data_IF_630964626451
#
_entry.id   IF_630964626451
#
_cell.length_a   1.000
_cell.length_b   1.000
_cell.length_c   1.000
_cell.angle_alpha   90.00
_cell.angle_beta   90.00
_cell.angle_gamma   90.00
#
_symmetry.space_group_name_H-M   'P 1'
#
loop_
_entity.id
_entity.type
_entity.pdbx_description
1 polymer ?
#
# COMPACT_ATOMS: atom_id res chain seq x y z
N UNK A 1 8.35 -12.61 26.86
CA UNK A 1 7.59 -11.47 25.71
C UNK A 1 6.66 -11.97 24.71
N UNK A 2 7.36 -12.80 23.70
CA UNK A 2 6.45 -13.10 23.07
C UNK A 2 4.98 -13.69 22.32
N UNK A 3 4.95 -14.27 23.98
CA UNK A 3 3.46 -15.13 24.68
C UNK A 3 2.43 -14.02 24.78
N UNK A 4 3.20 -13.06 25.32
CA UNK A 4 1.54 -11.82 25.91
C UNK A 4 1.29 -11.21 25.27
N UNK A 5 1.99 -11.09 23.81
CA UNK A 5 1.52 -10.13 22.68
C UNK A 5 1.10 -10.68 21.29
N UNK A 6 0.96 -11.94 21.37
CA UNK A 6 0.76 -13.12 20.40
C UNK A 6 1.15 -11.96 18.81
N UNK A 7 2.63 -11.86 18.33
CA UNK A 7 3.05 -11.94 17.49
C UNK A 7 3.37 -12.02 16.27
N UNK A 8 2.78 -13.11 15.93
CA UNK A 8 2.68 -14.04 14.79
C UNK A 8 1.64 -13.37 14.54
N UNK A 9 1.68 -12.90 12.88
CA UNK A 9 0.89 -12.37 12.05
C UNK A 9 0.72 -13.56 11.44
N UNK A 10 -0.94 -13.47 11.35
CA UNK A 10 -1.61 -14.67 11.01
C UNK A 10 -1.58 -14.03 9.27
N UNK A 11 -0.85 -14.43 8.03
CA UNK A 11 -0.82 -14.46 6.93
C UNK A 11 -1.51 -14.97 6.16
N UNK A 12 -2.53 -14.37 5.17
CA UNK A 12 -2.92 -14.66 4.23
C UNK A 12 -2.40 -15.16 3.05
N UNK A 13 -2.47 -16.01 2.38
CA UNK A 13 -2.33 -16.05 1.12
C UNK A 13 -2.72 -16.13 -0.17
N UNK A 14 -2.45 -15.32 -0.95
CA UNK A 14 -3.31 -14.98 -1.93
C UNK A 14 -2.04 -15.37 -3.33
N UNK A 15 -3.22 -16.06 -4.80
CA UNK A 15 -2.42 -16.23 -5.52
C UNK A 15 -1.98 -15.35 -6.25
N UNK A 16 -1.15 -14.98 -6.82
CA UNK A 16 -0.72 -14.03 -7.83
C UNK A 16 0.29 -13.97 -8.85
N UNK A 17 -0.49 -13.25 -10.23
CA UNK A 17 -0.09 -13.77 -11.41
C UNK A 17 0.88 -12.74 -11.53
N UNK A 18 2.37 -13.49 -11.64
CA UNK A 18 3.96 -13.28 -12.09
C UNK A 18 3.80 -12.59 -12.70
N UNK A 19 2.98 -12.33 -13.76
CA UNK A 19 2.82 -10.97 -15.07
C UNK A 19 2.70 -10.11 -15.06
N UNK A 20 1.04 -10.04 -14.70
CA UNK A 20 0.52 -9.11 -14.47
C UNK A 20 -0.13 -8.62 -12.72
N UNK A 21 0.04 -9.45 -12.18
CA UNK A 21 0.52 -8.79 -10.27
C UNK A 21 -1.86 -9.04 -10.00
N UNK A 22 -2.29 -9.95 -11.27
CA UNK A 22 -3.78 -9.44 -10.66
C UNK A 22 -3.93 -11.35 -9.77
N UNK A 23 -4.80 -10.72 -8.94
CA UNK A 23 -5.19 -11.73 -6.96
C UNK A 23 -6.36 -12.41 -8.05
N UNK A 24 -6.09 -13.75 -6.91
CA UNK A 24 -6.92 -15.00 -7.28
C UNK A 24 -7.04 -15.41 -5.91
N UNK A 25 -8.53 -15.69 -5.54
CA UNK A 25 -8.53 -15.98 -4.19
C UNK A 25 -10.08 -17.24 -4.26
N UNK A 26 -9.59 -18.13 -3.70
CA UNK A 26 -10.36 -19.61 -2.99
C UNK A 26 -10.04 -20.55 -4.19
N UNK A 27 -10.90 -21.38 -3.71
CA UNK A 27 -10.76 -22.56 -4.55
C UNK A 27 -10.82 -22.78 -6.00
N UNK A 28 -11.88 -21.90 -6.45
CA UNK A 28 -12.03 -22.20 -7.69
C UNK A 28 -11.01 -21.75 -8.85
N UNK A 29 -9.57 -21.27 -8.49
CA UNK A 29 -8.86 -20.16 -8.62
C UNK A 29 -8.52 -21.45 -10.01
N UNK A 30 -8.17 -20.52 -11.55
CA UNK A 30 -8.13 -20.84 -12.56
C UNK A 30 -6.45 -21.68 -12.98
N UNK A 31 -6.23 -22.38 -13.28
CA UNK A 31 -5.18 -22.76 -14.10
C UNK A 31 -4.07 -21.94 -14.99
N UNK A 32 -4.77 -20.84 -15.49
CA UNK A 32 -4.03 -19.62 -15.96
C UNK A 32 -4.82 -18.33 -15.78
N UNK A 33 -3.99 -17.63 -15.59
CA UNK A 33 -4.08 -15.91 -15.91
C UNK A 33 -5.49 -15.91 -16.44
N UNK A 34 -6.67 -15.00 -16.13
CA UNK A 34 -7.72 -14.27 -17.06
C UNK A 34 -7.81 -13.34 -17.11
N UNK A 35 -7.17 -12.37 -16.55
CA UNK A 35 -6.94 -11.30 -16.31
C UNK A 35 -6.86 -10.46 -18.05
N UNK A 36 -7.86 -9.27 -18.30
CA UNK A 36 -7.30 -8.68 -19.51
C UNK A 36 -8.03 -7.19 -19.36
N UNK A 37 -6.73 -6.45 -19.66
CA UNK A 37 -6.69 -5.04 -19.36
C UNK A 37 -7.71 -4.25 -20.06
N UNK A 38 -7.90 -4.79 -21.51
CA UNK A 38 -8.86 -4.21 -22.56
C UNK A 38 -9.62 -4.92 -23.41
N UNK A 39 -10.86 -4.89 -23.45
CA UNK A 39 -11.71 -6.09 -24.48
C UNK A 39 -11.21 -6.61 -25.61
N UNK A 40 -10.03 -5.55 -26.35
CA UNK A 40 -9.52 -5.97 -27.59
C UNK A 40 -8.15 -6.44 -27.74
N UNK A 41 -7.50 -6.43 -25.97
CA UNK A 41 -5.94 -6.91 -25.79
C UNK A 41 -6.42 -8.41 -25.35
N UNK A 42 -5.27 -9.35 -25.77
CA UNK A 42 -4.93 -11.01 -25.26
C UNK A 42 -5.32 -10.72 -23.89
N UNK A 43 -6.24 -12.03 -23.22
CA UNK A 43 -5.88 -12.26 -21.96
C UNK A 43 -4.22 -12.65 -21.83
N UNK A 44 -4.35 -12.51 -20.79
CA UNK A 44 -2.72 -12.50 -19.82
C UNK A 44 -2.35 -14.23 -20.03
N UNK A 45 -3.34 -15.03 -19.33
CA UNK A 45 -2.82 -16.44 -19.61
C UNK A 45 -1.40 -17.05 -19.32
N UNK A 46 -0.95 -16.13 -18.74
CA UNK A 46 0.04 -16.98 -17.60
C UNK A 46 -0.15 -18.35 -16.79
N UNK A 47 0.54 -19.37 -16.41
CA UNK A 47 0.12 -20.09 -15.60
C UNK A 47 0.14 -19.93 -14.25
N UNK A 48 -1.19 -19.75 -13.19
CA UNK A 48 -0.81 -19.82 -11.87
C UNK A 48 0.10 -20.66 -11.00
N UNK A 49 -0.52 -21.84 -11.44
CA UNK A 49 0.42 -22.93 -10.95
C UNK A 49 1.16 -23.69 -11.55
N UNK A 50 2.60 -23.75 -10.76
CA UNK A 50 3.59 -24.68 -11.17
C UNK A 50 3.71 -26.67 -10.89
N UNK A 51 3.36 -27.64 -11.76
CA UNK A 51 3.01 -28.87 -11.84
C UNK A 51 4.34 -29.19 -10.96
N UNK A 52 4.71 -29.97 -9.58
CA UNK A 52 5.81 -31.15 -9.46
C UNK A 52 5.33 -32.11 -9.29
N UNK A 53 6.09 -33.55 -9.79
CA UNK A 53 5.66 -34.33 -9.85
C UNK A 53 6.24 -34.62 -8.57
N UNK A 54 6.31 -35.29 -7.21
CA UNK A 54 6.34 -35.87 -6.73
C UNK A 54 7.91 -36.80 -6.66
N UNK A 55 9.46 -36.47 -6.83
CA UNK A 55 10.08 -37.62 -7.47
C UNK A 55 9.44 -39.18 -6.83
N UNK A 56 9.73 -40.01 -8.22
CA UNK A 56 9.51 -41.14 -7.07
C UNK A 56 11.57 -41.97 -6.90
N UNK A 57 11.33 -42.00 -5.87
CA UNK A 57 12.38 -42.24 -5.30
C UNK A 57 13.27 -43.73 -6.14
N UNK A 58 14.38 -43.40 -6.63
CA UNK A 58 15.21 -44.74 -7.08
C UNK A 58 15.57 -43.86 -9.13
N UNK A 59 16.81 -43.65 -8.90
CA UNK A 59 17.73 -44.42 -9.70
C UNK A 59 18.82 -43.62 -9.89
N UNK A 60 20.68 -44.43 -9.39
CA UNK A 60 20.77 -45.72 -8.99
C UNK A 60 22.67 -45.28 -8.69
N UNK A 61 23.01 -45.83 -7.60
CA UNK A 61 24.19 -47.04 -7.56
C UNK A 61 24.06 -47.74 -6.51
N UNK A 62 24.30 -49.22 -6.63
CA UNK A 62 24.66 -50.30 -5.97
C UNK A 62 24.04 -51.31 -5.95
N UNK A 63 24.24 -52.23 -6.73
CA UNK A 63 23.93 -54.11 -6.61
C UNK A 63 22.51 -55.01 -6.29
N UNK A 64 21.97 -55.59 -7.29
CA UNK A 64 21.67 -56.79 -7.10
C UNK A 64 20.56 -56.79 -6.58
N UNK A 65 19.04 -57.51 -6.44
CA UNK A 65 18.64 -58.57 -6.16
C UNK A 65 17.03 -58.36 -6.83
N UNK A 66 16.94 -59.75 -6.68
CA UNK A 66 15.43 -60.23 -7.33
C UNK A 66 14.62 -60.47 -6.60
N UNK A 67 13.30 -59.73 -6.60
CA UNK A 67 11.71 -60.11 -6.35
C UNK A 67 10.74 -59.69 -6.80
N UNK A 68 10.20 -60.50 -7.57
CA UNK A 68 9.04 -60.11 -8.18
C UNK A 68 7.77 -59.33 -7.35
N UNK A 69 7.84 -58.44 -7.50
CA UNK A 69 6.72 -57.04 -6.24
C UNK A 69 6.04 -56.16 -7.82
N UNK A 70 4.60 -57.43 -8.00
CA UNK A 70 3.89 -56.00 -8.97
C UNK A 70 3.30 -54.74 -8.66
N UNK A 71 4.31 -54.01 -8.66
CA UNK A 71 3.49 -52.43 -7.82
C UNK A 71 2.75 -52.00 -9.00
N UNK A 72 1.94 -51.74 -8.16
CA UNK A 72 0.58 -51.29 -8.73
C UNK A 72 0.79 -49.60 -9.17
N UNK A 73 0.80 -49.20 -10.62
CA UNK A 73 1.30 -47.96 -10.81
C UNK A 73 -0.67 -47.16 -9.78
N UNK A 74 0.28 -46.61 -9.20
CA UNK A 74 -0.45 -45.64 -8.58
C UNK A 74 0.54 -43.96 -8.99
N UNK A 75 -0.25 -43.78 -10.34
CA UNK A 75 0.06 -42.56 -10.98
C UNK A 75 0.09 -41.37 -9.85
N UNK A 76 1.38 -40.71 -9.63
CA UNK A 76 1.52 -40.05 -8.21
C UNK A 76 0.53 -38.73 -8.60
N UNK A 77 -0.38 -38.41 -7.44
CA UNK A 77 -1.48 -37.53 -7.59
C UNK A 77 -0.49 -35.86 -8.11
N UNK A 78 -1.01 -35.56 -9.27
CA UNK A 78 -0.13 -34.11 -9.43
C UNK A 78 -0.41 -32.93 -8.64
N UNK A 79 0.99 -32.56 -8.33
CA UNK A 79 0.25 -31.45 -6.99
C UNK A 79 0.36 -30.19 -7.59
N UNK A 80 -0.30 -29.12 -8.14
CA UNK A 80 -0.32 -28.06 -8.54
C UNK A 80 0.63 -27.09 -6.61
N UNK A 81 1.06 -26.14 -7.34
CA UNK A 81 1.60 -25.41 -6.22
C UNK A 81 1.48 -24.02 -7.13
N UNK A 82 1.19 -22.93 -6.71
CA UNK A 82 1.25 -21.58 -6.93
C UNK A 82 2.48 -21.27 -7.03
N UNK A 83 2.66 -20.51 -8.51
CA UNK A 83 4.06 -20.06 -8.87
C UNK A 83 4.56 -18.86 -8.01
N UNK A 84 3.10 -17.76 -7.72
CA UNK A 84 3.78 -16.25 -7.17
C UNK A 84 2.68 -16.36 -6.30
N UNK A 85 2.80 -15.46 -4.84
CA UNK A 85 1.87 -15.70 -3.87
C UNK A 85 2.09 -14.13 -3.17
N UNK A 86 1.38 -13.79 -3.03
CA UNK A 86 0.86 -12.21 -2.44
C UNK A 86 0.86 -12.72 -0.81
N UNK A 87 1.32 -12.02 -0.54
CA UNK A 87 1.11 -12.87 1.42
C UNK A 87 0.73 -11.35 1.98
N UNK A 88 -0.56 -11.24 2.62
CA UNK A 88 -1.65 -9.66 3.45
C UNK A 88 -2.15 -9.99 4.81
N UNK A 89 -2.06 -9.47 5.45
CA UNK A 89 -3.03 -9.17 6.46
C UNK A 89 -4.26 -8.68 6.76
N UNK A 90 -5.30 -9.40 7.42
CA UNK A 90 -6.89 -8.68 6.94
C UNK A 90 -6.79 -6.93 8.15
N UNK A 91 -7.09 -6.01 7.62
CA UNK A 91 -7.34 -5.20 8.71
C UNK A 91 -7.88 -5.07 9.87
N UNK A 92 -9.28 -5.76 9.63
CA UNK A 92 -10.30 -5.85 10.65
C UNK A 92 -9.82 -6.56 11.79
N UNK A 93 -8.70 -7.05 11.39
CA UNK A 93 -8.45 -8.89 12.20
C UNK A 93 -7.38 -8.35 12.84
N UNK A 94 -6.66 -7.14 12.54
CA UNK A 94 -6.10 -6.29 13.16
C UNK A 94 -5.76 -5.10 14.21
N UNK A 95 -6.93 -4.22 13.79
CA UNK A 95 -7.50 -3.10 14.80
C UNK A 95 -8.43 -4.13 15.51
N UNK A 96 -8.95 -4.98 15.31
CA UNK A 96 -9.70 -6.18 16.60
C UNK A 96 -8.22 -6.16 17.69
N UNK A 97 -7.16 -6.57 16.99
CA UNK A 97 -5.83 -7.03 17.72
C UNK A 97 -5.46 -5.52 18.46
N UNK A 98 -5.45 -4.32 17.95
CA UNK A 98 -4.63 -2.93 18.28
C UNK A 98 -5.68 -2.94 19.60
N UNK A 99 -7.55 -2.98 19.18
CA UNK A 99 -7.59 -2.14 20.14
C UNK A 99 -8.26 -2.91 21.44
N UNK A 100 -7.55 -4.35 21.12
CA UNK A 100 -7.96 -5.05 22.17
C UNK A 100 -7.04 -5.11 23.60
N UNK A 101 -5.52 -4.06 23.05
CA UNK A 101 -4.52 -4.21 23.85
C UNK A 101 -4.97 -3.00 25.08
N UNK A 102 -5.01 -3.37 26.65
CA UNK A 102 -5.13 -2.44 27.72
C UNK A 102 -4.65 -0.98 27.45
N UNK A 103 -3.76 -0.30 26.56
CA UNK A 103 -3.40 1.07 26.61
C UNK A 103 -3.32 1.97 25.61
N UNK A 104 -3.87 0.83 24.66
CA UNK A 104 -3.85 1.50 23.18
C UNK A 104 -5.14 2.83 23.69
N UNK A 105 -6.45 2.89 23.98
CA UNK A 105 -7.54 3.65 23.70
C UNK A 105 -6.92 4.79 24.91
N UNK A 106 -6.37 4.67 25.55
CA UNK A 106 -5.81 5.41 26.27
C UNK A 106 -4.19 6.42 25.96
N UNK A 107 -3.97 5.94 25.37
CA UNK A 107 -2.53 6.86 24.65
C UNK A 107 -3.18 7.15 23.42
N UNK A 108 -4.23 6.76 22.64
CA UNK A 108 -4.69 7.44 21.73
C UNK A 108 -5.27 8.61 22.53
N UNK A 109 -6.34 8.76 23.42
CA UNK A 109 -7.08 9.99 24.36
C UNK A 109 -6.14 10.61 24.27
N UNK A 110 -4.94 10.44 25.23
CA UNK A 110 -3.83 11.57 25.73
C UNK A 110 -3.49 11.97 24.75
N UNK A 111 -3.12 11.57 23.74
CA UNK A 111 -1.95 11.86 22.82
C UNK A 111 -3.24 13.29 22.22
N UNK A 112 -4.23 12.66 21.94
CA UNK A 112 -5.22 13.98 21.38
C UNK A 112 -5.15 14.97 22.21
N UNK A 113 -5.09 14.95 23.07
CA UNK A 113 -5.50 15.80 24.50
C UNK A 113 -4.12 16.84 24.26
N UNK A 114 -3.13 15.93 24.84
CA UNK A 114 -1.52 16.72 24.27
C UNK A 114 -1.63 17.48 23.07
N UNK A 115 -2.38 17.29 22.42
CA UNK A 115 -2.00 18.08 20.74
C UNK A 115 -2.88 19.10 20.36
N UNK A 116 -3.99 19.24 21.61
CA UNK A 116 -4.87 20.43 21.39
C UNK A 116 -4.12 21.44 22.21
N UNK A 117 -3.19 21.09 23.46
CA UNK A 117 -2.78 21.85 24.16
C UNK A 117 -1.56 22.55 23.20
N UNK A 118 -0.46 22.05 22.29
CA UNK A 118 0.29 22.67 21.66
C UNK A 118 0.08 23.44 20.76
N UNK A 119 1.06 24.54 21.25
CA UNK A 119 1.47 25.24 20.07
C UNK A 119 2.13 25.35 18.56
N UNK A 120 1.68 25.48 17.75
CA UNK A 120 1.96 25.28 15.94
C UNK A 120 1.64 24.01 15.65
N UNK A 121 1.72 23.34 14.26
CA UNK A 121 1.91 22.08 13.76
C UNK A 121 2.70 20.91 13.95
N UNK A 122 2.92 20.45 15.47
CA UNK A 122 3.78 19.37 15.70
C UNK A 122 3.80 18.13 15.26
N UNK A 123 2.31 17.84 14.97
CA UNK A 123 1.86 16.40 14.52
C UNK A 123 1.06 16.43 13.50
N UNK A 124 0.93 15.38 12.60
CA UNK A 124 -0.49 14.94 11.27
C UNK A 124 -1.43 15.26 11.87
N UNK A 125 -2.06 14.89 12.68
CA UNK A 125 -3.09 15.47 13.50
C UNK A 125 -3.55 16.96 13.60
N UNK A 126 -2.43 17.58 13.38
CA UNK A 126 -3.15 19.08 13.78
C UNK A 126 -2.87 19.62 12.31
N UNK A 127 -2.60 18.78 10.83
CA UNK A 127 -2.18 19.02 9.64
C UNK A 127 -3.57 19.31 9.03
N UNK A 128 -3.92 20.47 7.93
CA UNK A 128 -4.78 20.95 7.16
C UNK A 128 -5.59 19.48 6.53
N UNK A 129 -4.42 18.33 6.16
CA UNK A 129 -5.47 17.33 5.66
C UNK A 129 -6.39 16.40 6.82
N UNK A 130 -5.10 16.50 7.93
CA UNK A 130 -6.19 15.63 8.91
C UNK A 130 -8.01 16.27 9.01
N UNK A 131 -7.72 17.59 9.13
CA UNK A 131 -8.98 18.32 9.67
C UNK A 131 -9.55 18.66 8.56
N UNK A 132 -9.39 18.37 7.07
CA UNK A 132 -10.50 18.19 5.87
C UNK A 132 -11.04 16.40 6.21
N UNK A 133 -10.34 15.81 6.53
CA UNK A 133 -11.13 14.14 6.39
C UNK A 133 -12.75 14.61 6.60
N UNK A 134 -13.59 13.91 6.11
CA UNK A 134 -14.56 13.75 6.01
C UNK A 134 -15.17 12.35 6.38
N UNK A 135 -16.16 12.34 7.55
CA UNK A 135 -16.49 11.06 8.15
C UNK A 135 -17.60 10.72 7.65
N UNK A 136 -18.11 9.31 7.49
CA UNK A 136 -19.38 9.24 7.25
C UNK A 136 -20.43 9.49 8.85
N UNK A 137 -21.57 9.97 8.36
CA UNK A 137 -22.13 10.39 9.75
C UNK A 137 -22.79 9.39 10.45
N UNK A 138 -22.08 9.49 11.71
CA UNK A 138 -22.99 8.31 12.78
C UNK A 138 -24.19 9.11 13.41
N UNK A 139 -25.09 7.95 13.29
CA UNK A 139 -26.51 8.08 13.40
C UNK A 139 -26.53 8.55 15.39
N UNK A 140 -25.35 8.10 15.87
CA UNK A 140 -25.31 8.34 17.53
C UNK A 140 -24.42 9.40 18.17
N UNK A 141 -23.84 9.70 19.39
CA UNK A 141 -23.30 10.89 19.58
C UNK A 141 -22.07 10.38 18.98
N UNK A 142 -21.44 11.23 19.06
CA UNK A 142 -19.85 11.49 18.56
C UNK A 142 -18.77 10.43 19.45
N UNK A 143 -19.60 10.76 21.12
CA UNK A 143 -18.33 9.93 22.12
C UNK A 143 -18.40 8.64 21.65
N UNK A 144 -19.53 8.09 21.30
CA UNK A 144 -19.49 6.51 20.70
C UNK A 144 -18.96 5.84 20.10
N UNK A 145 -18.01 6.95 18.92
CA UNK A 145 -17.32 6.39 17.68
C UNK A 145 -16.19 6.42 17.91
N UNK A 146 -14.69 5.43 17.00
CA UNK A 146 -13.33 5.94 17.28
C UNK A 146 -13.15 6.06 16.15
N UNK A 147 -12.57 7.22 15.44
CA UNK A 147 -12.14 7.86 13.95
C UNK A 147 -10.53 7.28 14.05
N UNK A 148 -10.16 6.64 13.50
CA UNK A 148 -8.90 5.68 12.84
C UNK A 148 -8.55 6.34 11.81
N UNK A 149 -7.15 7.10 11.35
CA UNK A 149 -6.57 7.39 10.66
C UNK A 149 -5.09 6.75 10.21
N UNK A 150 -5.03 6.49 9.15
CA UNK A 150 -4.00 5.52 8.49
C UNK A 150 -2.86 5.83 7.44
N UNK A 151 -1.70 5.80 7.88
CA UNK A 151 -0.90 6.19 6.48
C UNK A 151 -0.58 4.75 6.01
N UNK A 152 -0.49 5.01 4.57
CA UNK A 152 0.43 3.73 3.99
C UNK A 152 1.49 3.79 3.65
N UNK A 153 2.15 2.97 3.63
CA UNK A 153 3.39 3.54 3.14
C UNK A 153 3.36 1.95 2.15
N UNK A 154 4.15 2.69 1.61
CA UNK A 154 4.79 1.38 0.02
C UNK A 154 6.37 1.77 -0.40
N UNK A 155 6.99 0.58 0.06
CA UNK A 155 8.12 0.59 -0.84
C UNK A 155 8.88 -0.48 -1.39
N UNK A 156 9.50 -0.40 -2.08
CA UNK A 156 10.29 -1.98 -3.06
C UNK A 156 12.08 -2.00 -2.30
N UNK A 157 12.44 -3.38 -2.07
CA UNK A 157 13.80 -3.61 -1.26
C UNK A 157 14.46 -4.62 -2.38
N UNK A 158 15.34 -5.20 -2.42
CA UNK A 158 16.67 -6.43 -2.82
C UNK A 158 16.40 -7.45 -0.75
N UNK A 159 15.29 -8.43 -1.58
CA UNK A 159 15.34 -9.52 -0.23
C UNK A 159 16.74 -9.99 0.15
N UNK A 160 17.84 -9.78 -1.08
CA UNK A 160 18.79 -10.55 -1.52
C UNK A 160 19.98 -9.62 -0.52
N UNK A 161 19.44 -8.38 -0.27
CA UNK A 161 20.36 -7.10 -0.23
C UNK A 161 21.42 -6.70 -0.89
N UNK A 162 22.10 -5.55 -1.08
CA UNK A 162 22.44 -4.70 -1.89
C UNK A 162 23.47 -4.73 -2.24
N UNK A 163 24.13 -6.35 -2.83
CA UNK A 163 25.56 -6.49 -3.12
C UNK A 163 25.83 -6.06 -4.64
N UNK A 164 26.55 -5.81 -5.15
CA UNK A 164 27.44 -5.08 -6.93
C UNK A 164 27.03 -6.09 -7.70
N UNK A 165 27.36 -7.29 -6.93
CA UNK A 165 27.97 -8.37 -7.75
C UNK A 165 26.54 -9.42 -7.27
N UNK A 166 25.57 -9.07 -6.79
CA UNK A 166 24.54 -10.07 -6.36
C UNK A 166 23.12 -9.93 -7.21
N UNK A 167 22.49 -11.29 -7.36
CA UNK A 167 21.44 -11.17 -8.13
C UNK A 167 20.26 -9.84 -7.55
N UNK A 168 19.94 -9.30 -8.50
CA UNK A 168 19.24 -8.21 -7.77
C UNK A 168 17.45 -8.65 -8.21
N UNK A 169 16.72 -8.63 -6.98
CA UNK A 169 15.41 -8.88 -6.83
C UNK A 169 14.45 -7.69 -6.33
N UNK A 170 13.43 -7.61 -6.16
CA UNK A 170 12.26 -6.54 -5.81
C UNK A 170 11.39 -7.17 -5.37
N UNK A 171 11.37 -7.16 -4.26
CA UNK A 171 9.95 -7.45 -3.43
C UNK A 171 9.77 -6.58 -2.79
N UNK A 172 8.27 -5.67 -2.95
CA UNK A 172 7.42 -5.12 -2.20
C UNK A 172 6.77 -5.00 -0.87
N UNK A 173 6.85 -4.11 0.12
CA UNK A 173 5.89 -4.32 1.06
C UNK A 173 5.09 -2.53 1.66
N UNK A 174 3.71 -3.29 1.72
CA UNK A 174 3.10 -2.62 1.97
C UNK A 174 2.57 -2.47 3.66
N UNK A 175 2.66 -1.29 4.35
CA UNK A 175 2.75 -0.91 5.67
C UNK A 175 1.56 -0.19 5.82
N UNK A 176 0.50 -0.64 7.01
CA UNK A 176 -0.40 0.46 7.42
C UNK A 176 -0.23 1.18 8.62
N UNK A 177 0.08 2.18 9.22
CA UNK A 177 0.56 2.33 10.47
C UNK A 177 -0.70 3.98 11.37
N UNK A 178 -1.52 3.43 12.20
CA UNK A 178 -1.84 3.99 12.84
C UNK A 178 -1.40 5.04 13.75
N UNK A 179 -2.15 6.49 12.79
CA UNK A 179 -1.98 7.69 13.11
C UNK A 179 -2.53 9.00 14.63
N UNK A 180 -3.28 7.47 14.93
CA UNK A 180 -3.86 8.27 16.37
C UNK A 180 -3.11 7.93 17.55
N UNK A 181 -2.42 6.91 17.45
CA UNK A 181 -1.25 6.59 18.59
C UNK A 181 -0.16 7.87 18.18
N UNK A 182 0.55 8.00 19.71
CA UNK A 182 1.50 9.03 19.70
C UNK A 182 3.03 8.28 18.94
N UNK A 183 3.66 9.06 18.67
CA UNK A 183 5.17 8.88 17.82
C UNK A 183 5.87 7.70 18.33
N UNK A 184 6.10 7.80 19.89
CA UNK A 184 6.87 6.68 20.67
C UNK A 184 6.21 5.83 20.43
N UNK A 185 4.77 5.02 19.95
CA UNK A 185 3.94 4.23 20.00
C UNK A 185 4.02 3.48 18.44
N UNK A 186 3.57 4.51 17.29
CA UNK A 186 3.11 4.21 15.87
C UNK A 186 3.95 3.86 15.09
N UNK A 187 5.47 3.82 15.33
CA UNK A 187 6.32 3.42 14.13
C UNK A 187 7.05 2.20 14.45
N UNK A 188 6.93 2.07 16.16
CA UNK A 188 7.50 0.78 16.26
C UNK A 188 6.72 -0.55 15.45
N UNK A 189 7.93 -1.51 14.96
CA UNK A 189 7.11 -2.29 14.47
C UNK A 189 6.21 -3.65 14.91
N UNK A 190 6.15 -3.72 16.25
CA UNK A 190 5.15 -4.19 17.04
C UNK A 190 3.63 -3.68 16.80
N UNK A 191 3.62 -2.18 16.33
CA UNK A 191 2.20 -1.24 15.90
C UNK A 191 2.23 -1.36 14.66
N UNK A 192 2.72 -1.45 13.51
CA UNK A 192 2.73 -1.41 12.10
C UNK A 192 1.97 -3.04 11.59
N UNK A 193 0.96 -2.69 10.62
CA UNK A 193 0.37 -3.39 10.23
C UNK A 193 0.72 -3.84 8.81
N UNK A 194 1.62 -5.20 8.59
CA UNK A 194 2.08 -5.85 7.52
C UNK A 194 1.14 -6.07 6.47
N UNK A 195 0.52 -5.16 5.99
CA UNK A 195 -0.56 -5.31 4.95
C UNK A 195 -0.62 -6.18 4.02
N UNK A 196 0.53 -5.99 3.46
CA UNK A 196 1.36 -6.92 1.88
C UNK A 196 2.89 -6.96 1.71
N UNK A 197 2.88 -8.07 1.32
CA UNK A 197 4.25 -8.23 0.67
C UNK A 197 3.65 -8.86 -0.39
N UNK A 198 4.15 -7.85 -1.44
CA UNK A 198 4.36 -7.70 -3.02
C UNK A 198 5.34 -9.22 -3.13
N UNK A 199 5.08 -10.25 -3.70
CA UNK A 199 6.47 -10.60 -4.98
C UNK A 199 6.98 -10.00 -5.85
N UNK A 200 8.23 -10.74 -6.04
CA UNK A 200 9.67 -10.48 -6.70
C UNK A 200 9.22 -10.98 -7.63
N UNK A 201 10.16 -10.74 -8.77
CA UNK A 201 11.56 -10.19 -8.78
C UNK A 201 11.53 -8.97 -8.97
N UNK A 202 10.58 -8.24 -9.77
CA UNK A 202 10.00 -7.04 -10.26
C UNK A 202 9.46 -5.98 -9.53
N UNK A 203 10.34 -4.71 -9.46
CA UNK A 203 8.95 -4.05 -9.04
C UNK A 203 8.12 -3.59 -10.15
N UNK A 204 6.50 -3.68 -9.37
CA UNK A 204 5.36 -3.42 -9.86
C UNK A 204 5.30 -2.53 -11.01
N UNK A 205 4.78 -2.21 -12.06
CA UNK A 205 4.74 -1.12 -12.86
C UNK A 205 3.63 -0.55 -12.40
N UNK A 206 2.61 0.60 -13.15
CA UNK A 206 1.26 0.87 -13.08
C UNK A 206 0.18 0.33 -13.08
N UNK A 207 -0.26 -0.63 -13.91
CA UNK A 207 -0.94 -2.05 -13.89
C UNK A 207 -1.14 -2.34 -12.81
N UNK A 208 0.40 -3.53 -12.18
CA UNK A 208 0.73 -4.68 -11.77
C UNK A 208 0.18 -3.67 -10.30
N UNK A 209 0.98 -2.55 -9.70
CA UNK A 209 0.68 -2.28 -8.09
C UNK A 209 -1.50 -1.67 -8.43
N UNK A 210 -1.68 -0.95 -9.29
CA UNK A 210 -2.96 -1.24 -9.41
C UNK A 210 -3.74 -2.48 -8.92
N UNK A 211 -3.15 -3.70 -9.46
CA UNK A 211 -3.97 -4.66 -9.20
C UNK A 211 -3.69 -5.45 -7.98
N UNK A 212 -2.25 -4.70 -6.95
CA UNK A 212 -2.15 -5.00 -6.11
C UNK A 212 -2.81 -4.15 -4.84
N UNK A 213 -2.72 -3.43 -5.51
CA UNK A 213 -3.79 -1.99 -4.44
C UNK A 213 -5.50 -2.06 -4.49
N UNK A 214 -6.35 -3.14 -5.77
CA UNK A 214 -7.21 -3.49 -5.44
C UNK A 214 -7.98 -3.88 -4.19
N UNK A 215 -6.95 -5.25 -4.19
CA UNK A 215 -6.64 -5.63 -2.53
C UNK A 215 -7.46 -4.47 -1.02
N UNK A 216 -5.95 -3.49 -1.16
CA UNK A 216 -6.33 -2.75 -0.05
C UNK A 216 -7.75 -1.99 -0.18
N UNK A 217 -8.28 -1.43 -1.23
CA UNK A 217 -9.42 -0.77 -1.47
C UNK A 217 -10.42 -1.65 -0.96
N UNK A 218 -10.41 -2.24 -2.01
CA UNK A 218 -11.55 -3.26 -1.53
C UNK A 218 -12.03 -3.53 0.44
N UNK A 219 -11.07 -3.95 1.03
CA UNK A 219 -11.11 -3.89 2.31
C UNK A 219 -11.22 -2.64 3.14
N UNK A 220 -11.20 -1.72 2.66
CA UNK A 220 -10.90 -0.50 2.92
C UNK A 220 -12.44 -0.12 3.02
N UNK A 221 -13.33 -0.33 1.35
CA UNK A 221 -14.41 0.14 0.85
C UNK A 221 -15.83 -0.53 2.07
N UNK A 222 -15.19 -1.97 2.15
CA UNK A 222 -16.06 -2.53 3.37
C UNK A 222 -16.18 -1.90 4.64
N UNK A 223 -15.04 -1.47 4.92
CA UNK A 223 -15.19 -1.03 6.28
C UNK A 223 -15.54 0.61 6.43
N UNK A 224 -16.12 0.71 5.26
CA UNK A 224 -15.97 2.65 4.99
C UNK A 224 -17.66 3.50 5.97
N UNK A 225 -18.31 2.38 6.35
CA UNK A 225 -19.71 3.01 7.00
C UNK A 225 -19.22 2.26 8.17
N UNK A 226 -18.22 1.91 8.70
CA UNK A 226 -17.78 1.87 10.26
C UNK A 226 -18.30 0.22 10.48
N UNK A 227 -17.78 -0.27 11.65
CA UNK A 227 -18.07 -1.50 12.12
C UNK A 227 -17.63 -1.50 13.54
N UNK A 228 -18.53 -2.02 14.36
CA UNK A 228 -18.83 -2.68 15.88
C UNK A 228 -17.67 -3.29 16.54
N UNK A 229 -16.75 -2.64 16.62
CA UNK A 229 -15.56 -3.93 17.42
C UNK A 229 -15.67 -3.76 19.34
N UNK A 230 -15.80 -4.71 19.94
CA UNK A 230 -15.41 -5.03 21.02
C UNK A 230 -13.94 -4.39 21.59
N UNK A 231 -13.57 -3.61 22.19
CA UNK A 231 -12.23 -2.51 22.69
C UNK A 231 -11.98 -3.00 24.00
N UNK A 232 -10.48 -2.64 24.81
CA UNK A 232 -10.60 -2.94 26.22
C UNK A 232 -11.40 -2.08 27.21
N UNK A 233 -11.62 -0.96 26.69
CA UNK A 233 -12.40 -0.08 27.33
C UNK A 233 -13.40 -0.22 27.12
N UNK A 234 -14.47 -0.86 26.01
CA UNK A 234 -15.85 -0.59 25.51
C UNK A 234 -16.21 -2.15 25.25
N UNK A 235 -15.97 -3.24 26.59
CA UNK A 235 -16.03 -4.74 25.60
C UNK A 235 -17.46 -5.17 25.21
N UNK A 236 -18.22 -4.19 25.38
CA UNK A 236 -19.70 -3.87 24.43
C UNK A 236 -19.54 -3.28 23.13
N UNK A 237 -18.26 -3.10 22.51
CA UNK A 237 -18.02 -2.37 21.43
C UNK A 237 -18.20 -1.09 21.30
N UNK A 238 -17.73 -0.64 19.83
CA UNK A 238 -17.80 1.05 19.72
C UNK A 238 -17.92 0.76 18.24
N UNK A 239 -18.15 1.64 17.59
CA UNK A 239 -18.15 1.84 16.25
C UNK A 239 -16.83 2.44 15.67
N UNK A 240 -16.01 1.71 14.81
CA UNK A 240 -14.97 2.20 14.37
C UNK A 240 -15.02 2.58 12.95
N UNK A 241 -14.36 3.63 12.84
CA UNK A 241 -14.09 3.87 11.11
C UNK A 241 -13.04 4.24 11.01
N UNK A 242 -12.28 3.86 9.93
CA UNK A 242 -10.78 3.68 9.01
C UNK A 242 -10.90 4.65 8.36
N UNK A 243 -9.89 5.71 7.78
CA UNK A 243 -9.66 6.50 7.10
C UNK A 243 -8.28 6.18 6.32
N UNK A 244 -7.56 6.00 5.35
CA UNK A 244 -5.94 6.21 4.85
C UNK A 244 -5.98 7.71 5.01
N UNK A 245 -4.65 8.77 5.18
CA UNK A 245 -4.46 9.77 5.14
C UNK A 245 -3.24 10.31 3.98
N UNK A 246 -1.82 9.54 4.43
CA UNK A 246 -0.99 9.83 4.17
C UNK A 246 -0.23 8.89 2.90
N UNK A 247 -0.30 8.78 1.79
CA UNK A 247 0.29 7.94 1.37
C UNK A 247 1.87 8.74 1.27
N UNK A 248 3.08 7.39 1.51
CA UNK A 248 4.30 7.91 1.91
C UNK A 248 5.31 6.44 1.58
N UNK A 249 6.56 6.72 1.15
CA UNK A 249 7.18 5.78 0.05
C UNK A 249 8.39 6.80 0.07
N UNK A 250 9.45 5.97 -1.28
CA UNK A 250 10.20 6.67 -1.52
C UNK A 250 9.54 7.22 -3.19
N UNK A 251 10.54 8.35 -3.65
CA UNK A 251 9.32 9.00 -4.73
C UNK A 251 9.24 8.22 -6.20
N UNK A 252 9.31 7.06 -6.44
CA UNK A 252 9.18 6.09 -7.08
C UNK A 252 7.70 5.44 -6.69
N UNK A 253 7.67 5.04 -5.48
CA UNK A 253 6.71 4.32 -4.69
C UNK A 253 5.28 4.99 -4.75
N UNK A 254 5.79 6.16 -4.69
CA UNK A 254 4.46 7.55 -4.20
C UNK A 254 3.75 7.27 -5.27
N UNK A 255 4.94 7.99 -6.69
CA UNK A 255 4.84 8.27 -8.04
C UNK A 255 3.66 7.15 -8.54
N UNK A 256 3.81 6.08 -8.58
CA UNK A 256 3.38 4.54 -9.18
C UNK A 256 2.23 4.18 -8.38
N UNK A 257 2.29 4.69 -6.72
CA UNK A 257 0.61 4.19 -6.16
C UNK A 257 0.01 5.41 -6.01
N UNK A 258 0.49 6.57 -6.49
CA UNK A 258 -0.25 7.80 -6.17
C UNK A 258 -1.09 8.08 -7.47
N UNK A 259 -0.54 7.37 -8.56
CA UNK A 259 -1.81 7.90 -10.09
C UNK A 259 -0.79 9.02 -10.72
N UNK A 260 0.54 9.28 -10.51
CA UNK A 260 1.37 10.45 -11.10
C UNK A 260 2.79 9.94 -11.81
N UNK A 261 2.93 10.37 -12.83
CA UNK A 261 4.00 10.03 -13.35
C UNK A 261 5.66 10.58 -12.89
N UNK A 262 6.28 9.83 -13.80
CA UNK A 262 7.79 9.39 -13.35
C UNK A 262 8.55 10.81 -13.10
N UNK A 263 9.48 10.66 -12.16
CA UNK A 263 10.35 12.19 -12.06
C UNK A 263 11.13 12.37 -12.72
N UNK A 264 11.18 11.26 -14.08
CA UNK A 264 11.29 11.66 -15.57
C UNK A 264 10.47 12.10 -16.41
N UNK A 265 9.27 12.34 -16.22
CA UNK A 265 8.54 12.45 -17.37
C UNK A 265 7.99 14.27 -17.34
N UNK A 266 7.67 14.71 -18.42
CA UNK A 266 7.95 16.57 -18.36
C UNK A 266 6.81 16.77 -17.83
N UNK A 267 5.66 16.19 -16.95
CA UNK A 267 4.83 16.69 -15.63
C UNK A 267 5.56 16.01 -14.70
N UNK A 268 6.68 16.03 -13.86
CA UNK A 268 7.41 15.30 -13.08
C UNK A 268 6.32 15.47 -11.35
N UNK A 269 6.48 16.75 -11.06
CA UNK A 269 5.87 17.36 -10.16
C UNK A 269 3.87 16.77 -9.89
N UNK A 270 4.07 15.64 -8.26
CA UNK A 270 2.20 16.07 -8.18
C UNK A 270 1.84 16.78 -7.82
N UNK A 271 2.25 18.11 -7.03
CA UNK A 271 1.62 18.75 -6.40
C UNK A 271 1.76 20.11 -7.43
N UNK A 272 2.27 20.35 -8.60
CA UNK A 272 2.60 21.54 -9.49
C UNK A 272 2.17 21.16 -10.97
N UNK A 273 1.91 22.06 -11.82
CA UNK A 273 2.14 21.92 -13.17
C UNK A 273 3.64 21.86 -13.76
N UNK A 274 4.70 22.05 -12.79
CA UNK A 274 5.67 22.34 -13.28
C UNK A 274 6.37 21.11 -14.74
N UNK A 275 7.14 21.65 -15.26
CA UNK A 275 7.64 20.92 -16.36
C UNK A 275 9.45 20.50 -16.27
N UNK A 276 9.91 19.39 -16.62
CA UNK A 276 11.11 19.12 -16.61
C UNK A 276 11.89 20.35 -17.51
N UNK A 277 11.38 20.44 -18.53
CA UNK A 277 12.67 21.46 -19.44
C UNK A 277 12.41 22.54 -19.26
N UNK A 278 12.08 22.87 -18.25
CA UNK A 278 11.65 24.16 -17.09
C UNK A 278 12.46 24.12 -15.67
N UNK A 279 12.54 22.93 -15.52
CA UNK A 279 13.34 22.81 -14.20
C UNK A 279 14.68 23.43 -13.67
N UNK A 280 15.74 23.86 -14.22
CA UNK A 280 16.27 24.67 -14.45
C UNK A 280 16.21 26.07 -13.80
N UNK A 281 14.75 26.65 -13.91
CA UNK A 281 14.24 27.78 -13.15
C UNK A 281 14.40 27.53 -11.62
N UNK A 282 13.91 26.66 -11.30
CA UNK A 282 13.63 26.25 -10.01
C UNK A 282 12.81 26.64 -9.67
N UNK A 283 11.74 27.05 -10.05
CA UNK A 283 10.12 27.71 -10.08
C UNK A 283 9.03 26.74 -9.95
N UNK A 284 8.66 26.98 -8.55
CA UNK A 284 7.20 26.13 -8.33
C UNK A 284 6.49 26.41 -9.69
N UNK A 285 5.78 25.55 -10.31
CA UNK A 285 4.53 25.57 -11.39
C UNK A 285 3.22 26.17 -10.58
N UNK A 286 2.00 26.40 -10.98
CA UNK A 286 0.59 26.49 -10.37
C UNK A 286 0.55 25.87 -9.48
N UNK A 287 -0.19 25.46 -9.00
CA UNK A 287 -0.80 24.19 -7.62
C UNK A 287 -2.14 23.90 -8.74
N UNK A 288 -1.60 22.30 -8.43
CA UNK A 288 -2.69 21.53 -8.87
C UNK A 288 -3.99 21.30 -7.72
N UNK A 289 -5.19 21.14 -8.62
CA UNK A 289 -6.34 20.96 -7.97
C UNK A 289 -6.54 19.53 -7.72
N UNK A 290 -7.09 19.05 -6.45
CA UNK A 290 -7.51 17.52 -6.11
C UNK A 290 -8.36 17.24 -6.69
N UNK A 291 -9.21 17.89 -7.14
CA UNK A 291 -10.44 17.48 -8.11
C UNK A 291 -9.70 17.60 -9.88
N UNK A 292 -9.75 18.11 -9.66
CA UNK A 292 -8.79 18.41 -11.69
C UNK A 292 -7.86 16.91 -11.53
N UNK A 293 -7.57 16.68 -10.47
CA UNK A 293 -6.23 15.41 -10.89
C UNK A 293 -7.59 13.82 -11.22
N UNK A 294 -8.53 14.53 -9.80
CA UNK A 294 -9.37 13.36 -10.45
C UNK A 294 -10.32 12.96 -11.99
N UNK A 295 -10.33 14.02 -12.31
CA UNK A 295 -11.01 14.30 -13.22
C UNK A 295 -9.78 13.62 -14.32
N UNK A 296 -8.76 14.38 -14.57
CA UNK A 296 -7.87 14.09 -15.47
C UNK A 296 -7.67 12.13 -15.22
N UNK A 297 -7.22 11.42 -14.11
CA UNK A 297 -7.10 10.28 -13.48
C UNK A 297 -8.20 9.94 -14.51
N UNK A 298 -9.42 10.14 -14.10
CA UNK A 298 -11.10 9.25 -14.55
C UNK A 298 -10.60 9.05 -16.04
N UNK A 299 -10.46 10.21 -16.93
CA UNK A 299 -10.30 10.21 -18.24
C UNK A 299 -8.92 9.27 -18.64
N UNK A 300 -7.99 9.30 -17.91
CA UNK A 300 -6.90 8.15 -18.49
C UNK A 300 -7.65 6.98 -18.34
N UNK A 301 -8.51 6.55 -16.63
CA UNK A 301 -9.17 5.10 -16.91
C UNK A 301 -9.88 4.96 -17.54
N UNK A 302 -10.67 6.10 -18.09
CA UNK A 302 -12.19 5.47 -19.50
C UNK A 302 -11.29 5.55 -20.77
N UNK A 303 -10.03 5.54 -21.17
CA UNK A 303 -9.29 5.68 -22.45
C UNK A 303 -9.06 3.92 -22.88
N UNK A 304 -9.41 3.68 -24.28
CA UNK A 304 -9.90 2.23 -24.34
C UNK A 304 -8.88 1.90 -25.34
N UNK A 305 -7.32 2.24 -25.36
CA UNK A 305 -6.42 1.99 -25.83
C UNK A 305 -4.85 2.08 -24.69
N UNK A 306 -4.51 1.40 -25.30
CA UNK A 306 -2.62 1.74 -24.22
C UNK A 306 -2.44 2.76 -25.09
N UNK A 307 -2.21 2.93 -26.00
CA UNK A 307 -1.74 4.57 -26.80
C UNK A 307 -2.50 5.84 -25.94
N UNK A 308 -3.71 5.58 -26.28
CA UNK A 308 -4.64 6.76 -25.72
C UNK A 308 -4.19 6.78 -24.37
N UNK A 309 -4.24 6.29 -23.22
CA UNK A 309 -3.86 5.95 -22.07
C UNK A 309 -2.08 6.60 -21.75
N UNK A 310 -1.39 6.58 -22.40
CA UNK A 310 0.20 6.64 -22.97
C UNK A 310 0.29 8.26 -23.31
N UNK A 311 -0.47 8.94 -24.53
CA UNK A 311 -0.66 9.98 -24.44
C UNK A 311 -1.05 10.97 -23.78
N UNK A 312 -2.21 10.31 -22.84
CA UNK A 312 -2.80 10.50 -21.91
C UNK A 312 -1.60 11.63 -20.83
N UNK A 313 -1.13 10.40 -20.15
CA UNK A 313 -0.17 10.69 -18.98
C UNK A 313 0.65 11.06 -19.53
N UNK A 314 1.41 11.27 -21.12
CA UNK A 314 2.25 12.30 -21.36
C UNK A 314 2.16 13.70 -21.09
N UNK A 315 0.93 13.83 -21.78
CA UNK A 315 0.15 15.59 -21.13
C UNK A 315 -0.27 16.10 -20.07
N UNK A 316 -0.92 15.31 -18.94
CA UNK A 316 -1.36 15.32 -18.27
C UNK A 316 -0.10 15.00 -16.88
N UNK A 317 0.52 13.96 -17.28
CA UNK A 317 1.28 13.40 -15.88
C UNK A 317 0.56 12.71 -15.22
N UNK A 318 -0.76 12.44 -15.46
CA UNK A 318 -1.78 11.85 -14.25
C UNK A 318 -2.15 10.49 -14.68
N UNK A 319 -2.01 9.20 -14.31
CA UNK A 319 -3.17 7.98 -14.39
C UNK A 319 -3.72 7.55 -12.94
N UNK A 320 -4.62 6.93 -13.20
CA UNK A 320 -5.39 6.39 -12.29
C UNK A 320 -4.96 5.31 -11.44
N UNK A 321 -5.41 5.66 -10.01
CA UNK A 321 -4.44 5.08 -8.84
C UNK A 321 -5.72 4.31 -7.90
N UNK A 322 -5.70 2.98 -8.08
CA UNK A 322 -6.82 2.72 -7.03
C UNK A 322 -7.21 2.87 -5.89
N UNK A 323 -6.18 3.96 -5.27
CA UNK A 323 -6.67 4.86 -4.37
C UNK A 323 -7.52 5.68 -4.62
N UNK A 324 -8.18 6.52 -5.67
CA UNK A 324 -8.71 7.29 -6.03
C UNK A 324 -10.25 6.75 -5.57
N UNK A 325 -10.82 5.22 -5.59
CA UNK A 325 -12.07 4.71 -5.50
C UNK A 325 -12.24 5.06 -3.95
N UNK A 326 -11.25 5.70 -3.09
CA UNK A 326 -11.96 5.64 -1.69
C UNK A 326 -12.50 7.48 -1.84
N UNK A 327 -13.74 7.03 -1.17
CA UNK A 327 -15.01 8.72 -1.33
C UNK A 327 -14.12 9.92 -0.86
N UNK A 328 -13.48 9.81 0.44
CA UNK A 328 -12.31 11.08 0.64
C UNK A 328 -11.35 11.60 0.29
N UNK A 329 -10.51 10.44 -0.82
CA UNK A 329 -9.51 10.57 -1.78
C UNK A 329 -9.54 12.07 -1.89
N UNK A 330 -7.82 13.13 -1.93
CA UNK A 330 -7.51 13.93 -2.21
C UNK A 330 -6.18 13.82 -2.40
N UNK A 331 -6.02 13.57 -3.92
CA UNK A 331 -4.45 12.80 -4.42
C UNK A 331 -3.43 13.91 -4.32
N UNK A 332 -4.11 15.45 -3.77
CA UNK A 332 -2.70 16.42 -3.87
C UNK A 332 -2.39 16.11 -1.97
N UNK A 333 -3.51 16.35 -1.52
CA UNK A 333 -2.91 16.45 -0.02
C UNK A 333 -2.96 15.69 0.87
N UNK A 334 -3.41 14.18 0.36
CA UNK A 334 -3.05 12.95 0.56
C UNK A 334 -1.80 12.37 0.18
N UNK A 335 -0.97 13.20 -0.13
CA UNK A 335 0.54 12.54 -0.71
C UNK A 335 2.00 13.33 0.16
N UNK A 336 2.33 12.50 0.68
CA UNK A 336 3.41 12.54 1.33
C UNK A 336 5.26 12.34 1.04
N UNK A 337 5.87 13.00 0.60
CA UNK A 337 7.59 12.71 0.79
C UNK A 337 8.01 12.23 1.81
N UNK A 338 8.13 10.87 1.67
CA UNK A 338 9.38 10.05 2.76
C UNK A 338 10.46 11.03 3.43
N UNK A 339 10.97 11.34 4.51
CA UNK A 339 12.23 11.82 5.12
C UNK A 339 12.84 11.35 5.05
N UNK A 340 12.93 10.07 4.86
CA UNK A 340 14.28 9.03 4.59
C UNK A 340 15.05 9.34 3.70
N UNK A 341 14.47 9.92 2.41
CA UNK A 341 15.22 10.66 0.79
C UNK A 341 14.70 11.68 0.85
N UNK A 342 13.95 12.63 1.26
CA UNK A 342 13.99 13.99 1.12
C UNK A 342 14.14 15.02 2.42
N UNK A 343 14.85 15.37 3.14
CA UNK A 343 15.18 16.22 4.29
C UNK A 343 14.37 17.48 3.92
N UNK A 344 14.69 18.12 2.63
CA UNK A 344 14.03 19.36 2.38
C UNK A 344 12.62 19.46 2.33
N UNK A 345 11.33 18.85 2.41
CA UNK A 345 10.27 19.08 1.91
C UNK A 345 9.01 18.66 3.38
N UNK A 346 9.40 19.44 4.69
CA UNK A 346 8.54 19.04 5.48
C UNK A 346 7.76 20.59 5.62
N UNK A 347 8.10 21.41 4.97
CA UNK A 347 7.36 22.82 5.24
C UNK A 347 6.02 22.95 4.85
N UNK A 348 5.36 21.88 3.85
CA UNK A 348 3.89 21.41 3.43
C UNK A 348 3.00 21.01 4.31
N UNK A 349 3.22 20.34 4.95
CA UNK A 349 2.27 19.59 6.17
C UNK A 349 1.44 20.65 7.27
N UNK A 350 2.83 21.21 7.54
CA UNK A 350 2.81 22.96 8.61
C UNK A 350 2.94 23.97 7.78
N UNK A 351 1.52 24.39 7.15
CA UNK A 351 1.34 25.86 6.54
C UNK A 351 1.72 27.12 7.12
N UNK A 352 2.64 26.85 7.23
CA UNK A 352 3.61 28.56 8.48
C UNK A 352 5.33 28.17 7.76
N UNK A 353 6.16 28.45 7.03
CA UNK A 353 7.08 29.95 7.21
C UNK A 353 7.43 30.53 6.24
N UNK A 354 7.39 32.10 6.62
CA UNK A 354 8.10 33.22 6.09
C UNK A 354 9.83 33.12 6.48
N UNK A 355 10.98 32.73 5.89
CA UNK A 355 11.97 32.92 6.56
C UNK A 355 12.72 34.53 6.20
N UNK A 356 12.91 34.89 7.01
CA UNK A 356 13.86 36.11 6.19
C UNK A 356 15.08 35.49 6.75
N UNK A 357 16.20 35.48 5.20
CA UNK A 357 17.28 35.32 6.00
C UNK A 357 18.20 36.58 6.17
N UNK A 358 18.73 36.86 7.61
CA UNK A 358 19.64 37.30 8.19
C UNK A 358 21.26 36.58 7.54
N UNK A 359 22.12 37.10 6.69
CA UNK A 359 23.18 37.11 6.40
C UNK A 359 23.92 37.18 7.38
N UNK A 360 24.64 36.60 7.97
CA UNK A 360 26.12 36.87 8.80
C UNK A 360 26.99 37.23 7.75
N UNK A 361 27.72 38.48 8.20
CA UNK A 361 29.17 38.92 7.62
C UNK A 361 29.94 38.14 7.75
N UNK A 362 31.18 38.11 7.30
CA UNK A 362 32.22 37.20 7.90
C UNK A 362 33.08 37.64 8.99
N UNK A 363 34.35 37.28 9.45
CA UNK A 363 34.89 37.31 10.16
C UNK A 363 36.41 36.26 9.47
#
# INVERSE_FOLDING_TARGET
>A
MSKILCIQPQLNQIICCETCYSLYKGANTPLYCTYQPFSKTPICNTPLFQVKTPFSALQTQGSSLSSSSRYRSHNPSTIHYPRDIYYTQDILEWVKWLLGLPTIEIEITKWKNELATLPHVNDVQQAQAWKKLQWTKHNGDESSRICLTFLLFIDWFNPRGNKQAGKQESMGLILLTCLNLPPKLRHKPAYSLVFGIIPGPNSPNTVMISNILKHLVAQLLELKDGVQIPAFLYPDGKYIYLQLLPLIGDLVAVHKASGVASHSANHFCPWCTAQLPNLQLMRQGEMRNGLDILKEAKDWKDSKTLSEKNEFCKKTGVWWSELNNLPYQNPNMHLALGILHNWLNISRFSGAFKMKCKRKKGG
#
